data_IF_916843983078
#
_entry.id   IF_916843983078
#
_cell.length_a   1.000
_cell.length_b   1.000
_cell.length_c   1.000
_cell.angle_alpha   90.00
_cell.angle_beta   90.00
_cell.angle_gamma   90.00
#
_symmetry.space_group_name_H-M   'P 1'
#
loop_
_entity.id
_entity.type
_entity.pdbx_description
1 polymer ?
#
# COMPACT_ATOMS: atom_id res chain seq x y z
N UNK A 1 32.13 98.07 72.68
CA UNK A 1 31.84 97.15 72.26
C UNK A 1 32.45 96.57 71.38
N UNK A 2 33.01 95.32 71.35
CA UNK A 2 34.00 94.73 69.81
C UNK A 2 33.06 93.63 69.85
N UNK A 3 32.68 92.75 68.85
CA UNK A 3 31.60 91.96 68.54
C UNK A 3 32.85 90.94 67.93
N UNK A 4 32.25 89.47 69.32
CA UNK A 4 32.79 88.02 68.85
C UNK A 4 31.86 87.49 67.49
N UNK A 5 32.82 86.68 66.53
CA UNK A 5 32.46 85.89 65.53
C UNK A 5 32.77 84.46 65.26
N UNK A 6 31.74 83.91 65.11
CA UNK A 6 31.85 82.40 63.67
C UNK A 6 31.07 81.64 65.02
N UNK A 7 30.48 80.30 63.90
CA UNK A 7 30.23 80.04 62.63
C UNK A 7 29.72 79.50 62.36
N UNK A 8 29.50 79.18 60.81
CA UNK A 8 28.48 78.24 59.98
C UNK A 8 28.97 77.24 59.35
N UNK A 9 28.23 75.97 59.82
CA UNK A 9 28.89 74.74 59.22
C UNK A 9 28.31 74.18 57.46
N UNK A 10 28.93 74.54 56.41
CA UNK A 10 28.44 74.16 55.59
C UNK A 10 29.36 72.76 54.80
N UNK A 11 29.04 71.33 55.54
CA UNK A 11 29.16 70.22 54.74
C UNK A 11 29.37 70.21 53.07
N UNK A 12 30.50 70.22 52.92
CA UNK A 12 30.40 69.73 51.06
C UNK A 12 30.33 68.42 51.04
N UNK A 13 29.43 67.96 50.47
CA UNK A 13 29.55 66.39 49.86
C UNK A 13 30.03 66.44 48.77
N UNK A 14 31.33 65.54 48.62
CA UNK A 14 32.00 65.03 47.58
C UNK A 14 31.43 64.45 46.13
N UNK A 15 31.91 64.88 44.63
CA UNK A 15 31.38 64.62 43.75
C UNK A 15 31.60 63.29 43.48
N UNK A 16 30.45 62.74 42.95
CA UNK A 16 30.16 61.77 41.72
C UNK A 16 31.84 61.40 40.69
N UNK A 17 31.99 60.82 39.92
CA UNK A 17 32.59 60.56 39.34
C UNK A 17 31.66 60.62 38.00
N UNK A 18 32.02 61.50 37.14
CA UNK A 18 31.37 62.11 35.77
C UNK A 18 31.39 60.57 34.51
N UNK A 19 30.33 59.85 34.84
CA UNK A 19 30.01 58.66 34.05
C UNK A 19 29.87 59.36 32.54
N UNK A 20 30.38 59.66 31.43
CA UNK A 20 30.56 59.92 30.07
C UNK A 20 29.50 58.87 29.51
N UNK A 21 28.89 59.87 28.61
CA UNK A 21 27.27 59.38 28.58
C UNK A 21 28.36 58.63 26.63
N UNK A 22 28.56 57.26 26.79
CA UNK A 22 28.69 56.43 25.82
C UNK A 22 26.89 56.42 24.73
N UNK A 23 26.19 57.26 24.93
CA UNK A 23 24.42 56.95 24.31
C UNK A 23 24.85 57.27 23.02
N UNK A 24 25.75 57.97 21.86
CA UNK A 24 25.82 57.92 20.68
C UNK A 24 26.52 56.62 20.12
N UNK A 25 27.17 55.95 20.38
CA UNK A 25 28.11 54.57 20.04
C UNK A 25 27.01 53.86 20.19
N UNK A 26 25.97 53.49 21.27
CA UNK A 26 25.09 52.71 21.35
C UNK A 26 23.82 52.72 20.45
N UNK A 27 24.14 53.87 20.34
CA UNK A 27 22.54 54.44 18.98
C UNK A 27 23.17 53.82 17.29
N UNK A 28 24.51 54.07 17.31
CA UNK A 28 24.84 53.09 16.07
C UNK A 28 25.58 51.92 15.82
N UNK A 29 25.55 51.25 17.01
CA UNK A 29 25.80 49.91 16.88
C UNK A 29 24.23 48.82 17.01
N UNK A 30 23.50 49.85 17.53
CA UNK A 30 22.01 49.26 17.66
C UNK A 30 21.38 49.01 16.36
N UNK A 31 21.52 49.81 15.52
CA UNK A 31 21.41 50.55 13.91
C UNK A 31 21.93 49.50 12.94
N UNK A 32 23.20 49.36 13.24
CA UNK A 32 23.89 48.51 11.85
C UNK A 32 23.20 47.12 12.41
N UNK A 33 23.17 46.59 13.65
CA UNK A 33 22.78 45.06 14.29
C UNK A 33 21.63 44.89 13.56
N UNK A 34 20.22 46.02 13.94
CA UNK A 34 18.90 46.15 13.38
C UNK A 34 18.90 46.09 12.07
N UNK A 35 20.07 46.03 11.08
CA UNK A 35 20.39 46.65 9.52
C UNK A 35 20.99 45.35 9.26
N UNK A 36 21.68 44.49 10.16
CA UNK A 36 21.99 43.19 9.59
C UNK A 36 20.55 42.23 10.03
N UNK A 37 19.74 42.75 11.12
CA UNK A 37 19.00 41.38 11.44
C UNK A 37 17.67 41.16 10.48
N UNK A 38 17.18 42.38 9.94
CA UNK A 38 16.23 42.84 8.55
C UNK A 38 17.06 42.02 7.39
N UNK A 39 17.87 41.96 7.49
CA UNK A 39 19.01 41.17 5.78
C UNK A 39 18.80 39.61 6.16
N UNK A 40 18.96 39.42 7.55
CA UNK A 40 18.80 37.81 7.90
C UNK A 40 17.46 37.25 7.43
N UNK A 41 16.65 37.96 7.56
CA UNK A 41 15.21 38.10 7.89
C UNK A 41 14.53 37.80 6.42
N UNK A 42 15.05 38.92 4.92
CA UNK A 42 15.08 39.04 4.33
C UNK A 42 15.27 37.22 3.71
N UNK A 43 16.57 37.03 3.54
CA UNK A 43 17.69 35.93 3.55
C UNK A 43 16.62 34.55 3.45
N UNK A 44 15.99 34.72 4.76
CA UNK A 44 15.66 33.42 5.45
C UNK A 44 13.65 33.68 4.44
N UNK A 45 13.50 34.52 3.94
CA UNK A 45 11.93 34.36 3.26
C UNK A 45 12.23 33.96 1.85
N UNK A 46 13.41 34.60 1.23
CA UNK A 46 14.16 33.96 -0.24
C UNK A 46 14.37 32.23 0.21
N UNK A 47 14.84 32.09 1.18
CA UNK A 47 14.90 30.62 0.89
C UNK A 47 13.96 29.76 1.50
N UNK A 48 12.80 30.40 2.13
CA UNK A 48 11.74 29.59 2.63
C UNK A 48 11.16 29.64 0.61
N UNK A 49 10.84 30.46 0.40
CA UNK A 49 9.95 30.65 -1.06
C UNK A 49 10.87 29.48 -1.73
N UNK A 50 12.16 29.44 -1.69
CA UNK A 50 12.28 28.33 -3.01
C UNK A 50 12.29 27.03 -2.13
N UNK A 51 12.40 26.92 -0.91
CA UNK A 51 12.12 25.49 -0.48
C UNK A 51 10.82 24.62 -0.49
N UNK A 52 10.08 26.02 -0.64
CA UNK A 52 8.44 25.59 -0.91
C UNK A 52 8.33 25.00 -2.25
N UNK A 53 8.84 25.73 -3.46
CA UNK A 53 8.75 25.79 -4.62
C UNK A 53 9.47 24.23 -4.61
N UNK A 54 10.40 23.93 -4.28
CA UNK A 54 11.16 22.41 -4.20
C UNK A 54 10.27 21.35 -3.77
N UNK A 55 9.62 21.72 -2.76
CA UNK A 55 8.90 20.59 -1.75
C UNK A 55 7.47 20.31 -3.09
N UNK A 56 7.15 21.66 -3.39
CA UNK A 56 5.98 21.39 -4.30
C UNK A 56 6.12 20.70 -5.63
N UNK A 57 7.47 21.32 -6.33
CA UNK A 57 7.66 20.15 -7.47
C UNK A 57 8.15 18.88 -7.35
N UNK A 58 8.79 18.81 -6.13
CA UNK A 58 9.19 17.13 -5.97
C UNK A 58 7.35 16.19 -5.83
N UNK A 59 6.83 16.81 -5.38
CA UNK A 59 5.46 16.03 -5.05
C UNK A 59 4.81 16.17 -6.48
N UNK A 60 4.77 17.07 -7.35
CA UNK A 60 4.61 16.77 -8.51
C UNK A 60 5.24 15.90 -9.58
N UNK A 61 7.09 15.99 -9.46
CA UNK A 61 7.66 14.65 -10.03
C UNK A 61 7.38 13.36 -9.55
N UNK A 62 7.08 12.82 -8.24
CA UNK A 62 6.69 11.73 -7.63
C UNK A 62 5.62 11.24 -8.20
N UNK A 63 4.67 12.05 -8.24
CA UNK A 63 2.80 12.12 -8.66
C UNK A 63 3.19 11.40 -10.48
N UNK A 64 4.14 12.02 -10.92
CA UNK A 64 4.46 12.13 -12.54
C UNK A 64 5.59 10.52 -12.70
N UNK A 65 5.83 10.45 -11.94
CA UNK A 65 6.71 8.87 -12.15
C UNK A 65 5.74 7.32 -11.58
N UNK A 66 5.13 8.21 -10.29
CA UNK A 66 4.29 6.90 -9.71
C UNK A 66 3.49 6.46 -10.98
N UNK A 67 2.94 7.52 -11.89
CA UNK A 67 1.52 7.56 -13.21
C UNK A 67 2.56 7.09 -14.02
N UNK A 68 3.80 7.44 -14.42
CA UNK A 68 4.15 6.72 -15.96
C UNK A 68 4.89 5.31 -15.77
N UNK A 69 4.99 4.71 -14.06
CA UNK A 69 5.87 3.75 -13.68
C UNK A 69 4.63 2.30 -13.66
N UNK A 70 3.23 3.01 -13.68
CA UNK A 70 1.94 2.13 -13.27
C UNK A 70 1.80 1.40 -15.37
N UNK A 71 2.25 2.28 -16.04
CA UNK A 71 1.73 1.50 -17.30
C UNK A 71 3.35 0.60 -17.93
N UNK A 72 4.04 0.79 -17.09
CA UNK A 72 5.47 -0.24 -17.10
C UNK A 72 5.29 -1.76 -17.05
N UNK A 73 3.96 -2.29 -17.28
CA UNK A 73 3.55 -3.48 -16.85
C UNK A 73 4.22 -4.38 -18.33
N UNK A 74 5.05 -4.32 -19.01
CA UNK A 74 5.78 -5.21 -20.19
C UNK A 74 4.64 -5.42 -21.12
N UNK A 75 3.54 -4.98 -21.30
CA UNK A 75 2.52 -5.87 -21.79
C UNK A 75 2.24 -5.61 -23.76
N UNK A 76 2.47 -4.09 -23.23
CA UNK A 76 2.31 -3.45 -25.07
C UNK A 76 3.47 -2.61 -24.95
N UNK A 77 3.82 -2.36 -26.97
CA UNK A 77 4.98 -1.99 -27.59
C UNK A 77 4.79 -0.40 -27.73
N UNK A 78 3.82 0.46 -26.88
CA UNK A 78 3.39 1.43 -26.72
C UNK A 78 3.14 1.60 -25.17
N UNK A 79 4.13 1.15 -24.70
CA UNK A 79 3.81 1.59 -23.04
C UNK A 79 4.40 2.58 -22.76
N UNK A 80 5.36 3.16 -23.43
CA UNK A 80 6.26 4.68 -22.87
C UNK A 80 5.50 5.60 -23.09
N UNK A 81 4.34 5.66 -24.01
CA UNK A 81 3.82 6.31 -25.15
C UNK A 81 2.39 6.97 -23.79
N UNK A 82 2.14 5.82 -23.62
CA UNK A 82 1.08 5.68 -22.64
C UNK A 82 1.45 6.43 -20.83
N UNK A 83 2.87 5.74 -20.66
CA UNK A 83 3.35 6.05 -19.42
C UNK A 83 3.64 7.51 -19.47
N UNK A 84 4.07 8.25 -20.59
CA UNK A 84 4.66 9.47 -20.57
C UNK A 84 3.53 10.32 -20.89
N UNK A 85 2.56 9.99 -21.37
CA UNK A 85 1.10 10.56 -21.33
C UNK A 85 0.28 10.88 -20.02
N UNK A 86 0.71 9.73 -18.99
CA UNK A 86 -0.17 9.25 -17.87
C UNK A 86 0.88 10.40 -17.15
N UNK A 87 2.18 9.96 -16.73
CA UNK A 87 3.42 10.98 -16.05
C UNK A 87 2.79 12.68 -16.16
N UNK A 88 2.76 12.80 -17.31
CA UNK A 88 2.81 14.53 -17.81
C UNK A 88 0.82 14.55 -17.54
N UNK A 89 0.21 13.99 -17.45
CA UNK A 89 -1.20 14.23 -17.00
C UNK A 89 -1.46 14.90 -15.45
N UNK A 90 -0.52 13.53 -14.88
CA UNK A 90 -0.56 13.45 -13.22
C UNK A 90 0.22 14.26 -12.52
N UNK A 91 1.08 14.90 -12.75
CA UNK A 91 1.93 15.70 -12.35
C UNK A 91 1.98 17.13 -12.78
N UNK A 92 1.42 17.35 -13.91
CA UNK A 92 1.03 18.74 -14.19
C UNK A 92 -0.59 19.23 -13.34
N UNK A 93 -1.24 18.44 -12.71
CA UNK A 93 -2.35 18.57 -11.93
C UNK A 93 -1.75 19.45 -10.86
N UNK A 94 -0.80 19.97 -10.07
CA UNK A 94 -0.14 20.00 -8.87
C UNK A 94 0.63 21.32 -9.42
N UNK A 95 0.86 22.45 -8.66
CA UNK A 95 0.87 23.97 -8.56
C UNK A 95 2.10 24.05 -7.72
N UNK A 96 2.76 25.11 -8.18
CA UNK A 96 3.90 25.67 -7.96
C UNK A 96 3.88 27.10 -7.00
N UNK A 97 4.66 27.72 -6.68
CA UNK A 97 5.02 29.26 -5.80
C UNK A 97 3.53 29.30 -4.68
N UNK A 98 3.83 28.23 -3.76
CA UNK A 98 2.37 28.51 -3.15
C UNK A 98 1.61 28.17 -3.76
N UNK A 99 1.30 27.81 -4.41
CA UNK A 99 -0.13 26.82 -5.33
C UNK A 99 -0.63 27.76 -6.69
N UNK A 100 0.24 29.36 -6.92
CA UNK A 100 -0.13 30.13 -7.65
C UNK A 100 -0.01 29.44 -9.05
N UNK A 101 1.08 29.24 -9.44
CA UNK A 101 1.45 28.29 -10.69
C UNK A 101 1.36 27.22 -11.29
N UNK A 102 0.83 26.37 -12.53
CA UNK A 102 0.57 25.06 -12.49
C UNK A 102 2.12 24.76 -12.35
N UNK A 103 2.83 23.77 -12.38
CA UNK A 103 3.99 23.03 -12.63
C UNK A 103 3.86 22.15 -14.16
N UNK A 104 5.13 22.28 -15.18
CA UNK A 104 5.70 21.71 -15.88
C UNK A 104 6.32 20.64 -16.00
N UNK A 105 5.97 19.39 -16.44
CA UNK A 105 6.58 18.51 -16.10
C UNK A 105 7.84 18.35 -17.59
N UNK A 106 8.84 18.79 -17.22
CA UNK A 106 10.19 19.24 -18.21
C UNK A 106 10.93 18.08 -19.19
N UNK A 107 10.89 16.43 -18.28
CA UNK A 107 10.98 15.10 -19.03
C UNK A 107 10.43 14.15 -18.68
N UNK A 108 9.56 12.84 -19.27
CA UNK A 108 9.49 11.34 -18.75
C UNK A 108 10.31 11.09 -19.17
N UNK A 109 11.07 10.27 -18.82
CA UNK A 109 12.56 9.43 -19.26
C UNK A 109 12.02 8.06 -19.04
N UNK A 110 12.32 7.01 -19.36
CA UNK A 110 12.61 5.55 -19.21
C UNK A 110 13.94 5.01 -19.03
N UNK A 111 14.30 3.66 -18.21
CA UNK A 111 15.30 2.82 -18.16
C UNK A 111 15.09 1.36 -18.16
N UNK A 112 15.46 0.51 -18.09
CA UNK A 112 15.63 -0.97 -18.00
C UNK A 112 16.12 -1.20 -16.30
N UNK A 113 17.15 -0.28 -15.58
CA UNK A 113 17.71 -0.33 -14.75
C UNK A 113 17.49 1.24 -13.76
N UNK A 114 17.69 0.97 -12.89
CA UNK A 114 17.90 2.20 -11.46
C UNK A 114 18.48 3.46 -11.82
N UNK A 115 19.82 2.93 -11.96
CA UNK A 115 21.09 3.14 -12.61
C UNK A 115 21.91 3.38 -14.06
N UNK A 116 20.49 3.14 -14.96
CA UNK A 116 20.84 3.09 -16.25
C UNK A 116 20.89 4.30 -17.16
N UNK A 117 21.04 4.30 -18.56
CA UNK A 117 20.37 5.39 -19.28
C UNK A 117 18.78 5.45 -19.60
N UNK A 118 18.59 6.46 -19.18
CA UNK A 118 17.33 6.99 -19.28
C UNK A 118 17.10 7.58 -20.74
N UNK A 119 16.38 7.54 -21.37
CA UNK A 119 16.03 7.42 -22.73
C UNK A 119 14.20 7.88 -22.68
N UNK A 120 13.98 8.55 -24.02
CA UNK A 120 12.74 9.18 -24.30
C UNK A 120 11.68 8.71 -24.39
N UNK A 121 9.97 7.94 -24.70
CA UNK A 121 9.21 7.48 -24.96
C UNK A 121 9.37 7.18 -26.78
N UNK A 122 9.24 5.92 -27.15
CA UNK A 122 9.14 5.25 -28.10
C UNK A 122 8.51 3.73 -27.88
N UNK A 123 8.42 3.46 -29.36
CA UNK A 123 7.37 2.71 -29.84
C UNK A 123 8.40 1.30 -30.24
N UNK A 124 7.86 -0.16 -30.14
CA UNK A 124 8.89 -0.88 -29.85
C UNK A 124 8.96 -2.19 -29.36
N UNK A 125 9.45 -3.59 -29.52
CA UNK A 125 9.72 -4.56 -28.78
C UNK A 125 10.57 -4.29 -27.27
N UNK A 126 11.35 -3.31 -27.87
CA UNK A 126 12.44 -3.23 -26.44
C UNK A 126 11.60 -2.15 -25.69
N UNK A 127 10.44 -1.23 -26.09
CA UNK A 127 9.87 -0.38 -24.74
C UNK A 127 9.57 -1.23 -24.09
N UNK A 128 8.90 -2.65 -24.14
CA UNK A 128 8.56 -3.51 -22.95
C UNK A 128 9.58 -3.85 -21.95
N UNK A 129 10.74 -3.63 -21.98
CA UNK A 129 12.18 -4.17 -21.61
C UNK A 129 12.20 -2.79 -20.51
N UNK A 130 11.32 -1.80 -20.37
CA UNK A 130 11.90 -0.62 -19.42
C UNK A 130 10.88 -1.02 -18.07
N UNK A 131 11.46 -1.00 -17.41
CA UNK A 131 10.84 -0.78 -15.86
C UNK A 131 10.91 0.39 -14.79
N UNK A 132 11.87 1.50 -15.08
CA UNK A 132 11.93 2.62 -14.29
C UNK A 132 11.57 4.05 -15.41
N UNK A 133 10.80 4.66 -14.70
CA UNK A 133 10.33 5.96 -15.08
C UNK A 133 10.46 6.43 -14.51
N UNK A 134 11.15 7.91 -14.77
CA UNK A 134 11.87 9.34 -14.15
C UNK A 134 11.33 10.46 -15.15
N UNK A 135 10.57 11.08 -13.66
CA UNK A 135 10.30 12.50 -14.58
C UNK A 135 11.02 13.34 -13.91
N UNK A 136 11.27 15.16 -14.33
CA UNK A 136 11.98 15.99 -14.25
C UNK A 136 10.76 16.89 -13.82
N UNK A 137 10.61 18.26 -13.08
CA UNK A 137 10.36 19.02 -12.97
C UNK A 137 10.76 20.21 -12.75
N UNK A 138 10.82 21.51 -13.21
CA UNK A 138 11.55 22.58 -12.71
C UNK A 138 10.96 23.94 -13.57
N UNK A 139 11.01 24.98 -12.36
CA UNK A 139 10.24 25.84 -12.65
C UNK A 139 11.84 26.86 -12.40
N UNK A 140 12.61 27.72 -13.61
CA UNK A 140 13.16 28.59 -13.93
C UNK A 140 12.60 30.29 -13.70
N UNK A 141 13.74 31.35 -13.32
CA UNK A 141 13.26 32.42 -12.86
C UNK A 141 12.23 32.79 -11.87
N UNK A 142 12.68 32.46 -10.71
CA UNK A 142 12.05 32.68 -9.17
C UNK A 142 12.91 33.78 -9.07
N UNK A 143 12.43 35.04 -9.01
CA UNK A 143 12.38 36.20 -8.50
C UNK A 143 12.75 36.10 -6.87
N UNK A 144 13.53 36.74 -6.37
CA UNK A 144 13.98 36.99 -4.84
C UNK A 144 13.38 38.17 -4.49
N UNK A 145 12.84 38.06 -3.48
CA UNK A 145 11.84 39.21 -3.12
C UNK A 145 12.96 40.39 -2.25
N UNK A 146 13.78 39.80 -1.38
CA UNK A 146 14.60 41.02 -0.16
C UNK A 146 16.39 40.61 -0.79
N UNK A 147 16.79 39.24 -1.07
CA UNK A 147 18.38 39.28 -1.16
C UNK A 147 18.53 40.36 -2.45
N UNK A 148 18.22 40.10 -3.48
CA UNK A 148 18.33 41.33 -4.46
C UNK A 148 18.89 42.63 -4.07
N UNK A 149 18.42 43.17 -3.12
CA UNK A 149 19.19 44.79 -2.16
C UNK A 149 20.89 44.93 -2.24
N UNK A 150 21.19 43.34 -1.80
CA UNK A 150 22.61 43.29 -1.95
C UNK A 150 23.64 43.45 -3.45
N UNK A 151 22.76 43.30 -4.58
CA UNK A 151 23.05 43.97 -5.57
C UNK A 151 23.56 45.21 -5.95
N UNK A 152 23.30 46.46 -4.74
CA UNK A 152 23.94 47.66 -4.39
C UNK A 152 25.31 47.67 -4.30
N UNK A 153 26.23 46.34 -3.73
CA UNK A 153 27.06 46.36 -3.50
C UNK A 153 27.82 45.87 -4.74
N UNK A 154 28.99 46.74 -4.80
CA UNK A 154 29.91 46.37 -6.36
C UNK A 154 30.27 45.13 -6.09
N UNK A 155 30.19 44.53 -7.29
CA UNK A 155 30.70 42.55 -7.59
C UNK A 155 29.75 41.67 -7.01
N UNK A 156 28.49 41.90 -6.69
CA UNK A 156 27.49 41.54 -6.20
C UNK A 156 26.41 40.98 -7.94
N UNK A 157 25.93 40.29 -7.98
CA UNK A 157 24.71 40.19 -8.91
C UNK A 157 23.99 38.90 -8.49
N UNK A 158 22.78 39.11 -7.87
CA UNK A 158 21.85 38.12 -7.22
C UNK A 158 21.06 38.20 -8.51
N UNK A 159 20.58 37.33 -9.27
CA UNK A 159 19.24 36.98 -10.50
C UNK A 159 18.38 36.23 -9.98
N UNK A 160 17.64 36.10 -10.47
CA UNK A 160 16.10 34.66 -10.58
C UNK A 160 17.13 33.15 -10.53
N UNK A 161 16.50 32.86 -9.42
CA UNK A 161 16.75 31.05 -9.10
C UNK A 161 16.31 30.43 -9.92
N UNK A 162 16.30 29.19 -10.17
CA UNK A 162 15.83 28.27 -11.29
C UNK A 162 15.71 26.58 -9.73
N UNK A 163 14.53 26.22 -9.38
CA UNK A 163 14.35 25.02 -8.72
C UNK A 163 13.62 24.06 -9.69
N UNK A 164 14.41 22.64 -9.72
CA UNK A 164 13.96 21.27 -10.53
C UNK A 164 13.90 20.32 -9.52
N UNK A 165 13.30 19.39 -9.55
CA UNK A 165 13.01 17.99 -8.83
C UNK A 165 12.92 16.89 -9.82
N UNK A 166 12.98 16.04 -9.40
CA UNK A 166 13.21 14.40 -9.85
C UNK A 166 12.47 13.54 -9.20
N UNK A 167 11.62 12.64 -9.91
CA UNK A 167 11.54 11.51 -8.82
C UNK A 167 11.89 9.78 -9.96
N UNK A 168 11.80 8.64 -9.12
CA UNK A 168 12.04 7.61 -9.96
C UNK A 168 11.24 7.11 -9.47
N UNK A 169 10.08 6.03 -9.94
CA UNK A 169 9.17 5.12 -9.90
C UNK A 169 9.80 3.99 -10.60
N UNK A 170 9.39 2.82 -10.34
CA UNK A 170 9.42 1.37 -10.60
C UNK A 170 8.08 0.56 -10.35
N UNK A 171 7.95 -0.49 -11.24
CA UNK A 171 6.70 -1.35 -10.32
C UNK A 171 7.99 -2.09 -9.30
N UNK A 172 7.39 -2.50 -8.08
CA UNK A 172 7.24 -3.46 -6.71
C UNK A 172 6.85 -4.15 -6.62
N UNK A 173 6.85 -5.56 -5.90
CA UNK A 173 6.11 -5.97 -5.44
C UNK A 173 5.38 -5.50 -4.14
N UNK A 174 4.17 -5.54 -4.34
CA UNK A 174 3.03 -5.34 -3.59
C UNK A 174 3.42 -5.41 -2.00
N UNK A 175 3.02 -4.44 -0.99
CA UNK A 175 2.68 -4.76 0.20
C UNK A 175 1.50 -4.66 0.41
N UNK A 176 0.39 -4.63 -0.06
CA UNK A 176 -0.60 -4.81 -0.07
C UNK A 176 -0.97 -6.97 -0.24
N UNK A 177 -0.87 -7.74 0.98
CA UNK A 177 -1.04 -9.27 0.81
C UNK A 177 -2.47 -9.46 -0.28
N UNK A 178 -1.95 -9.83 -2.01
CA UNK A 178 -2.32 -10.90 -2.30
C UNK A 178 -1.95 -11.89 -2.58
N UNK A 179 -1.05 -12.27 -2.06
CA UNK A 179 0.08 -13.57 -2.08
C UNK A 179 -1.36 -14.21 -1.83
N UNK A 180 -1.07 -15.58 -2.83
CA UNK A 180 -2.21 -16.71 -2.85
C UNK A 180 -2.49 -16.99 -1.82
N UNK A 181 -4.04 -17.28 -1.73
CA UNK A 181 -4.18 -18.98 -0.85
C UNK A 181 -3.70 -19.83 -1.28
N UNK A 182 -3.65 -21.10 -0.32
CA UNK A 182 -3.32 -22.36 -0.55
C UNK A 182 -4.84 -23.05 -1.54
N UNK A 183 -5.48 -22.30 -2.02
CA UNK A 183 -6.61 -23.00 -2.51
C UNK A 183 -6.69 -22.65 -4.11
N UNK A 184 -7.11 -23.86 -4.94
CA UNK A 184 -7.45 -23.89 -6.40
C UNK A 184 -8.78 -23.97 -6.68
N UNK A 185 -9.20 -23.15 -7.38
CA UNK A 185 -10.70 -22.91 -8.13
C UNK A 185 -10.42 -23.64 -9.52
N UNK A 186 -11.73 -24.74 -9.45
CA UNK A 186 -11.85 -25.68 -10.49
C UNK A 186 -12.21 -25.12 -11.80
N UNK A 187 -11.70 -24.80 -12.72
CA UNK A 187 -11.20 -23.74 -14.40
C UNK A 187 -13.26 -24.12 -14.78
N UNK A 188 -13.73 -25.78 -14.61
CA UNK A 188 -15.26 -26.12 -15.06
C UNK A 188 -16.56 -25.10 -14.77
N UNK A 189 -15.59 -24.66 -12.98
CA UNK A 189 -16.68 -23.88 -12.61
C UNK A 189 -16.86 -22.27 -12.41
N UNK A 190 -15.49 -21.90 -13.21
CA UNK A 190 -15.18 -20.24 -13.44
C UNK A 190 -14.97 -20.13 -14.76
N UNK A 191 -15.63 -20.72 -15.92
CA UNK A 191 -15.54 -20.48 -17.27
C UNK A 191 -15.78 -18.90 -17.26
N UNK A 192 -14.99 -18.05 -18.76
CA UNK A 192 -14.92 -17.17 -19.12
C UNK A 192 -16.31 -16.21 -19.13
N UNK A 193 -17.45 -16.82 -18.74
CA UNK A 193 -19.21 -16.46 -18.79
C UNK A 193 -19.32 -16.11 -17.12
N UNK A 194 -18.68 -16.52 -16.30
CA UNK A 194 -18.90 -16.57 -15.10
C UNK A 194 -19.04 -15.44 -14.18
N UNK A 195 -20.60 -15.12 -13.55
CA UNK A 195 -20.34 -13.53 -13.20
C UNK A 195 -19.77 -12.93 -11.97
N UNK A 196 -19.41 -12.22 -11.74
CA UNK A 196 -18.64 -11.22 -10.32
C UNK A 196 -19.82 -11.35 -9.06
N UNK A 197 -19.58 -12.02 -8.33
CA UNK A 197 -20.12 -11.68 -7.15
C UNK A 197 -20.96 -13.42 -6.87
N UNK A 198 -20.51 -14.59 -7.66
CA UNK A 198 -20.98 -15.42 -7.42
C UNK A 198 -20.11 -16.59 -6.44
N UNK A 199 -21.05 -17.27 -5.60
CA UNK A 199 -20.59 -18.17 -4.11
C UNK A 199 -19.89 -19.11 -5.04
N UNK A 200 -18.92 -19.70 -5.19
CA UNK A 200 -18.37 -21.19 -5.20
C UNK A 200 -18.06 -21.63 -3.74
N UNK A 201 -18.52 -23.34 -3.89
CA UNK A 201 -18.98 -23.83 -2.66
C UNK A 201 -17.65 -24.88 -2.66
N UNK A 202 -17.02 -25.58 -1.29
CA UNK A 202 -16.10 -26.61 -1.10
C UNK A 202 -16.91 -27.39 -0.39
N UNK A 203 -16.38 -28.62 0.11
CA UNK A 203 -16.68 -29.51 0.72
C UNK A 203 -15.62 -30.12 1.72
N UNK A 204 -15.81 -29.53 2.91
CA UNK A 204 -15.02 -29.84 3.99
C UNK A 204 -14.74 -31.08 4.75
N UNK A 205 -15.37 -32.25 3.97
CA UNK A 205 -14.93 -33.29 4.60
C UNK A 205 -16.46 -34.04 4.43
N UNK A 206 -16.39 -35.70 4.77
CA UNK A 206 -17.49 -36.40 4.41
C UNK A 206 -18.64 -35.82 5.22
N UNK A 207 -19.95 -35.95 4.64
CA UNK A 207 -20.65 -35.74 5.20
C UNK A 207 -21.55 -36.20 6.69
N UNK A 208 -22.78 -35.43 7.45
CA UNK A 208 -22.83 -36.28 8.69
C UNK A 208 -22.53 -37.77 8.95
N UNK A 209 -22.20 -38.29 9.51
CA UNK A 209 -21.79 -39.87 9.85
C UNK A 209 -20.65 -40.07 9.12
N UNK A 210 -19.71 -39.21 8.39
CA UNK A 210 -18.28 -39.75 8.02
C UNK A 210 -17.10 -39.70 8.94
N UNK A 211 -16.50 -40.90 9.18
CA UNK A 211 -15.16 -40.69 10.02
C UNK A 211 -13.87 -39.82 9.28
N UNK A 212 -13.03 -39.80 10.32
CA UNK A 212 -12.41 -39.28 10.31
C UNK A 212 -11.27 -40.09 9.20
N UNK A 213 -10.91 -39.05 7.90
CA UNK A 213 -10.02 -39.88 6.97
C UNK A 213 -11.00 -41.00 6.04
N UNK A 214 -12.05 -40.43 5.75
CA UNK A 214 -13.46 -40.92 4.77
C UNK A 214 -12.73 -39.94 3.43
N UNK A 215 -12.77 -40.32 2.31
CA UNK A 215 -12.17 -39.49 0.93
C UNK A 215 -13.71 -38.56 1.27
N UNK A 216 -13.79 -37.41 1.62
CA UNK A 216 -14.81 -36.81 1.31
C UNK A 216 -15.11 -36.41 0.06
N UNK A 217 -16.02 -36.40 -0.75
CA UNK A 217 -16.71 -35.80 -2.19
C UNK A 217 -15.84 -35.08 -2.47
N UNK A 218 -14.88 -35.20 -3.30
CA UNK A 218 -13.49 -33.91 -3.90
C UNK A 218 -14.24 -33.11 -4.60
N UNK A 219 -15.94 -33.43 -4.84
CA UNK A 219 -16.96 -32.71 -5.53
C UNK A 219 -17.41 -31.12 -5.65
N UNK A 220 -16.24 -30.32 -5.11
CA UNK A 220 -16.37 -28.60 -4.56
C UNK A 220 -15.95 -28.21 -5.86
N UNK A 221 -16.43 -26.85 -6.06
CA UNK A 221 -15.88 -25.90 -6.48
C UNK A 221 -14.89 -24.98 -6.53
N UNK A 222 -14.14 -25.16 -5.49
CA UNK A 222 -12.97 -25.03 -5.10
C UNK A 222 -12.04 -26.35 -4.18
N UNK A 223 -10.55 -26.61 -4.11
CA UNK A 223 -10.05 -26.99 -2.81
C UNK A 223 -9.02 -26.39 -2.47
N UNK A 224 -8.05 -27.88 -1.39
CA UNK A 224 -6.84 -27.26 -1.17
C UNK A 224 -5.53 -27.59 -1.73
N UNK A 225 -5.07 -25.88 -2.24
CA UNK A 225 -4.09 -26.80 -3.21
C UNK A 225 -2.52 -26.18 -2.96
N UNK A 226 -1.45 -27.44 -3.31
CA UNK A 226 -0.01 -27.31 -2.86
C UNK A 226 0.55 -26.27 -3.76
N UNK A 227 1.24 -25.72 -3.79
CA UNK A 227 1.89 -24.58 -4.50
C UNK A 227 3.69 -24.99 -5.02
N UNK A 228 3.47 -25.70 -3.83
CA UNK A 228 5.44 -26.50 -3.88
C UNK A 228 5.72 -27.89 -4.26
N UNK A 229 4.52 -28.39 -5.07
CA UNK A 229 4.49 -29.95 -5.07
C UNK A 229 6.23 -30.66 -5.84
N UNK A 230 6.58 -31.91 -5.29
CA UNK A 230 6.13 -32.68 -4.53
C UNK A 230 6.22 -32.73 -2.73
N UNK A 231 7.13 -31.74 -2.44
CA UNK A 231 7.28 -31.04 -1.41
C UNK A 231 6.00 -30.59 -0.47
N UNK A 232 5.75 -30.24 1.09
CA UNK A 232 4.81 -29.73 1.03
C UNK A 232 4.56 -30.57 2.46
N UNK A 233 2.95 -30.31 2.86
CA UNK A 233 1.97 -30.56 3.32
C UNK A 233 1.14 -29.84 4.41
N UNK A 234 0.35 -30.36 5.16
CA UNK A 234 -0.86 -29.79 6.14
C UNK A 234 0.05 -28.79 6.87
N UNK A 235 1.29 -28.94 7.45
CA UNK A 235 2.12 -27.32 8.23
C UNK A 235 2.75 -26.17 6.87
N UNK A 236 2.80 -27.34 5.84
CA UNK A 236 3.40 -25.77 4.90
C UNK A 236 1.80 -24.90 4.69
N UNK A 237 0.91 -25.41 4.41
CA UNK A 237 -0.53 -24.54 4.27
C UNK A 237 -0.89 -24.10 5.39
N UNK A 238 -0.82 -24.23 6.32
CA UNK A 238 -1.00 -23.87 7.58
C UNK A 238 0.01 -22.62 8.63
N UNK A 239 1.27 -22.38 6.92
CA UNK A 239 2.27 -21.90 7.61
C UNK A 239 1.56 -20.40 6.58
N UNK A 240 1.29 -20.84 5.57
CA UNK A 240 0.97 -19.86 4.15
C UNK A 240 -0.88 -19.42 4.85
N UNK A 241 -1.74 -19.99 5.38
CA UNK A 241 -2.75 -19.57 6.21
C UNK A 241 -2.29 -18.67 7.24
N UNK A 242 -1.65 -19.26 8.07
CA UNK A 242 -1.29 -18.12 9.10
C UNK A 242 -0.33 -16.76 8.93
N UNK A 243 0.52 -17.05 7.79
CA UNK A 243 1.39 -15.95 7.15
C UNK A 243 0.83 -15.20 6.01
N UNK A 244 1.63 -14.74 5.44
CA UNK A 244 1.37 -13.37 3.89
C UNK A 244 0.87 -14.41 3.17
N UNK A 245 0.98 -15.60 2.81
CA UNK A 245 0.41 -16.66 1.56
C UNK A 245 1.87 -16.85 0.59
N UNK A 246 1.51 -17.47 -0.76
CA UNK A 246 1.83 -17.91 -1.58
C UNK A 246 2.50 -16.63 -2.36
N UNK A 247 3.54 -16.03 -2.01
CA UNK A 247 3.86 -14.85 -2.91
C UNK A 247 4.73 -14.69 -4.19
N UNK A 248 5.44 -15.84 -4.06
CA UNK A 248 6.20 -16.49 -5.21
C UNK A 248 5.42 -16.99 -5.77
N UNK A 249 4.29 -16.39 -7.08
CA UNK A 249 3.69 -17.12 -7.74
C UNK A 249 3.95 -18.42 -8.49
N UNK A 250 3.45 -19.18 -9.21
CA UNK A 250 3.91 -20.03 -10.03
C UNK A 250 3.46 -19.44 -11.55
N UNK A 251 4.37 -19.88 -12.18
CA UNK A 251 3.84 -19.58 -13.46
C UNK A 251 2.87 -20.12 -14.37
N UNK A 252 2.27 -19.65 -14.88
CA UNK A 252 0.66 -20.72 -15.70
C UNK A 252 1.58 -21.92 -16.21
N UNK A 253 1.25 -23.22 -16.49
CA UNK A 253 1.38 -24.19 -16.69
C UNK A 253 2.17 -25.24 -15.86
N UNK A 254 3.11 -24.57 -14.99
CA UNK A 254 3.37 -25.16 -13.58
C UNK A 254 2.39 -25.99 -12.80
N UNK A 255 3.04 -27.39 -12.73
CA UNK A 255 2.13 -28.14 -11.77
C UNK A 255 2.27 -28.08 -10.22
N UNK A 256 0.76 -27.92 -10.21
CA UNK A 256 0.40 -27.79 -8.26
C UNK A 256 -0.47 -28.61 -7.92
N UNK A 257 -0.24 -28.94 -6.77
CA UNK A 257 -1.57 -29.58 -6.07
C UNK A 257 -0.69 -30.85 -4.81
N UNK A 258 -1.95 -31.22 -4.35
CA UNK A 258 -1.21 -32.38 -3.78
C UNK A 258 -3.04 -33.23 -3.09
N UNK A 259 -3.30 -34.51 -3.40
CA UNK A 259 -4.42 -35.07 -3.02
C UNK A 259 -5.04 -34.66 -1.51
N UNK A 260 -6.19 -34.33 -1.68
CA UNK A 260 -6.62 -34.37 0.15
C UNK A 260 -7.52 -33.54 0.52
N UNK A 261 -8.28 -33.83 1.22
CA UNK A 261 -9.55 -32.56 2.17
C UNK A 261 -8.38 -32.49 3.81
N UNK A 262 -7.97 -31.35 3.96
CA UNK A 262 -6.63 -31.39 5.14
C UNK A 262 -7.70 -30.67 6.35
N UNK A 263 -8.83 -31.18 6.64
CA UNK A 263 -9.27 -30.79 7.83
C UNK A 263 -8.74 -29.87 8.90
N UNK A 264 -7.62 -30.23 8.83
CA UNK A 264 -6.56 -29.36 9.96
C UNK A 264 -6.62 -27.85 9.81
N UNK A 265 -6.56 -27.78 8.70
CA UNK A 265 -6.30 -26.07 8.56
C UNK A 265 -7.23 -25.13 9.09
N UNK A 266 -8.59 -25.34 9.62
CA UNK A 266 -9.83 -24.51 10.30
C UNK A 266 -9.10 -23.37 11.15
N UNK A 267 -8.24 -23.62 12.27
CA UNK A 267 -7.85 -23.03 13.28
C UNK A 267 -7.03 -22.01 12.42
N UNK A 268 -6.33 -22.55 11.44
CA UNK A 268 -5.35 -21.35 10.63
C UNK A 268 -5.95 -20.39 9.21
N UNK A 269 -6.99 -21.27 9.05
CA UNK A 269 -8.14 -20.28 8.36
C UNK A 269 -8.84 -19.59 9.05
N UNK A 270 -9.42 -19.98 10.63
CA UNK A 270 -9.74 -18.63 11.07
C UNK A 270 -9.75 -17.66 11.92
N UNK A 271 -8.38 -17.87 11.80
CA UNK A 271 -7.53 -16.63 12.11
C UNK A 271 -7.57 -15.89 11.54
N UNK A 272 -7.74 -15.23 10.25
CA UNK A 272 -7.94 -14.37 9.31
C UNK A 272 -8.96 -13.94 9.33
N UNK A 273 -10.21 -14.60 10.23
CA UNK A 273 -11.36 -13.89 10.79
C UNK A 273 -11.50 -13.13 12.43
N UNK A 274 -9.81 -13.26 12.58
CA UNK A 274 -10.18 -12.76 14.14
C UNK A 274 -10.61 -14.14 15.18
N UNK A 275 -10.40 -15.21 15.02
CA UNK A 275 -10.92 -16.58 15.45
C UNK A 275 -9.64 -17.09 15.67
N UNK A 276 -9.49 -17.46 16.81
CA UNK A 276 -8.08 -18.10 17.51
C UNK A 276 -8.70 -18.95 18.44
N UNK A 277 -7.64 -20.13 17.95
CA UNK A 277 -7.86 -21.52 18.74
C UNK A 277 -7.32 -22.36 18.52
N UNK A 278 -6.82 -23.42 19.73
CA UNK A 278 -5.97 -24.82 19.56
C UNK A 278 -4.17 -24.56 19.75
N UNK A 279 -3.25 -24.21 18.65
CA UNK A 279 -2.26 -24.24 18.33
C UNK A 279 -2.09 -22.57 17.65
N UNK A 280 -3.22 -21.89 17.17
CA UNK A 280 -3.13 -20.34 16.26
C UNK A 280 -3.31 -19.63 17.79
N UNK A 281 -2.73 -18.95 18.23
CA UNK A 281 -2.88 -17.96 19.49
C UNK A 281 -2.91 -16.35 18.88
N UNK A 282 -3.70 -15.64 19.44
CA UNK A 282 -3.52 -13.63 19.52
C UNK A 282 -2.13 -13.83 19.12
N UNK A 283 -1.70 -12.72 18.33
CA UNK A 283 -0.21 -12.29 17.64
C UNK A 283 0.55 -13.58 17.00
N UNK A 284 -0.14 -14.61 16.66
CA UNK A 284 0.74 -15.82 15.68
C UNK A 284 0.69 -15.33 14.27
N UNK A 285 -1.01 -15.28 14.68
CA UNK A 285 -1.25 -14.53 12.89
C UNK A 285 -1.91 -13.41 12.85
N UNK A 286 -1.98 -12.96 11.85
CA UNK A 286 -2.38 -11.16 11.68
C UNK A 286 -3.85 -11.64 10.87
N UNK A 287 -5.01 -11.01 11.75
CA UNK A 287 -6.68 -10.96 11.14
C UNK A 287 -6.62 -10.41 9.91
N UNK A 288 -7.68 -10.28 9.21
CA UNK A 288 -8.43 -8.97 8.15
C UNK A 288 -8.89 -8.20 9.02
N UNK A 289 -8.70 -7.40 8.68
CA UNK A 289 -9.26 -5.66 9.07
C UNK A 289 -11.07 -5.99 9.50
N UNK A 290 -11.80 -7.34 9.11
CA UNK A 290 -12.95 -7.07 9.23
C UNK A 290 -13.10 -8.79 9.68
N UNK A 291 -13.12 -9.33 10.82
CA UNK A 291 -14.42 -10.62 11.14
C UNK A 291 -15.17 -11.11 10.51
N UNK A 292 -16.15 -10.30 10.26
CA UNK A 292 -17.08 -10.47 9.96
C UNK A 292 -17.74 -11.60 8.48
N UNK A 293 -18.36 -12.39 9.13
CA UNK A 293 -18.50 -13.86 7.75
C UNK A 293 -19.75 -13.46 7.31
N UNK A 294 -20.01 -14.44 6.15
CA UNK A 294 -20.83 -14.54 5.62
C UNK A 294 -21.29 -15.85 5.24
N UNK A 295 -22.80 -16.30 5.44
CA UNK A 295 -23.12 -17.59 5.45
C UNK A 295 -24.76 -17.94 5.07
N UNK A 296 -25.07 -18.33 4.46
CA UNK A 296 -26.39 -18.70 3.98
C UNK A 296 -27.53 -18.23 4.36
N UNK A 297 -27.12 -18.31 6.11
CA UNK A 297 -28.02 -17.44 7.42
C UNK A 297 -28.11 -16.14 7.06
N UNK A 298 -27.33 -15.40 7.16
CA UNK A 298 -27.47 -13.89 7.33
C UNK A 298 -27.28 -13.02 6.10
N UNK A 299 -26.59 -14.08 4.49
CA UNK A 299 -26.78 -13.80 3.37
C UNK A 299 -27.62 -14.55 2.30
N UNK A 300 -28.81 -14.91 2.65
CA UNK A 300 -29.92 -16.24 1.75
C UNK A 300 -28.99 -16.13 0.17
N UNK A 301 -28.90 -14.33 -0.09
CA UNK A 301 -28.86 -14.51 -2.26
C UNK A 301 -27.60 -15.36 -2.20
N UNK A 302 -26.56 -15.85 -1.34
CA UNK A 302 -25.25 -16.74 -2.21
C UNK A 302 -24.42 -15.85 -3.04
N UNK A 303 -24.36 -14.32 -3.42
CA UNK A 303 -24.02 -13.78 -4.62
C UNK A 303 -24.08 -12.12 -3.90
N UNK A 304 -22.67 -12.12 -4.20
CA UNK A 304 -22.50 -10.20 -3.58
C UNK A 304 -22.19 -9.49 -2.98
N UNK A 305 -21.39 -10.33 -1.57
CA UNK A 305 -21.24 -9.65 -0.95
C UNK A 305 -19.70 -8.57 -0.99
N UNK A 306 -19.35 -8.39 -1.68
CA UNK A 306 -17.85 -7.43 -1.58
C UNK A 306 -18.11 -6.66 -1.79
N UNK A 307 -19.46 -5.74 -1.75
CA UNK A 307 -19.91 -4.67 -1.22
C UNK A 307 -19.74 -3.90 0.26
N UNK A 308 -21.02 -4.66 0.71
CA UNK A 308 -21.07 -5.07 1.86
C UNK A 308 -19.57 -5.58 2.61
N UNK A 309 -18.60 -6.54 2.16
CA UNK A 309 -17.55 -6.85 3.16
C UNK A 309 -16.91 -5.32 3.50
N UNK A 310 -16.48 -4.50 2.01
CA UNK A 310 -15.94 -3.31 2.08
C UNK A 310 -16.29 -2.63 3.17
N UNK A 311 -17.82 -2.19 3.35
CA UNK A 311 -18.30 -1.32 4.64
C UNK A 311 -17.75 -2.05 5.82
N UNK A 312 -18.46 -3.09 6.26
CA UNK A 312 -17.45 -3.84 7.57
C UNK A 312 -16.68 -3.44 7.82
N UNK A 313 -15.53 -3.78 6.79
CA UNK A 313 -14.01 -3.76 6.91
C UNK A 313 -13.63 -1.95 7.26
N UNK A 314 -14.18 -1.32 6.57
CA UNK A 314 -13.84 0.34 6.89
C UNK A 314 -15.01 0.74 8.69
N UNK A 315 -15.39 -0.07 9.34
CA UNK A 315 -16.02 -0.39 10.61
C UNK A 315 -14.86 -1.63 11.55
N UNK A 316 -14.16 -2.25 11.14
CA UNK A 316 -13.66 -2.89 11.59
C UNK A 316 -14.06 -4.00 12.37
N UNK A 317 -15.70 -4.24 11.49
CA UNK A 317 -16.37 -5.42 12.45
C UNK A 317 -15.89 -6.70 12.44
N UNK A 318 -15.88 -7.05 14.03
CA UNK A 318 -16.02 -8.46 14.45
C UNK A 318 -16.62 -9.66 13.66
N UNK A 319 -16.48 -10.76 13.82
CA UNK A 319 -16.88 -11.57 13.70
C UNK A 319 -18.20 -12.05 14.65
N UNK A 320 -19.80 -11.90 14.03
CA UNK A 320 -20.83 -11.43 14.98
C UNK A 320 -21.32 -13.03 16.03
N UNK A 321 -20.66 -13.88 15.56
CA UNK A 321 -20.55 -15.16 16.65
C UNK A 321 -21.36 -16.23 15.83
N UNK A 322 -20.83 -17.24 16.50
CA UNK A 322 -21.94 -18.35 15.66
C UNK A 322 -23.22 -18.95 15.80
N UNK A 323 -24.15 -18.07 16.69
CA UNK A 323 -25.44 -18.03 16.83
C UNK A 323 -26.25 -17.30 15.54
N UNK A 324 -25.41 -16.03 15.38
CA UNK A 324 -25.74 -15.23 14.10
C UNK A 324 -25.55 -16.47 12.46
N UNK A 325 -24.35 -16.87 12.22
CA UNK A 325 -24.01 -17.44 11.14
C UNK A 325 -24.00 -18.97 11.12
N UNK A 326 -24.64 -19.24 12.08
CA UNK A 326 -25.13 -21.13 12.25
C UNK A 326 -24.01 -21.77 12.10
N UNK A 327 -22.48 -21.38 12.66
CA UNK A 327 -21.28 -22.10 12.12
C UNK A 327 -21.24 -22.62 13.82
N UNK A 328 -20.01 -23.31 14.07
CA UNK A 328 -19.48 -23.34 15.59
C UNK A 328 -17.91 -23.88 15.17
N UNK A 329 -17.33 -22.52 15.19
CA UNK A 329 -16.06 -22.01 15.45
C UNK A 329 -15.74 -22.44 16.10
N UNK A 330 -15.95 -21.94 17.90
CA UNK A 330 -15.94 -22.73 19.23
C UNK A 330 -14.44 -21.62 19.36
N UNK A 331 -13.31 -20.78 18.61
CA UNK A 331 -12.31 -20.12 18.83
C UNK A 331 -12.45 -19.03 20.04
N UNK A 332 -11.88 -18.20 20.52
CA UNK A 332 -11.75 -16.86 21.05
C UNK A 332 -11.85 -15.71 19.80
N UNK A 333 -12.99 -15.25 20.11
CA UNK A 333 -13.04 -14.36 18.91
C UNK A 333 -12.60 -12.97 19.51
N UNK A 334 -11.64 -12.48 18.65
CA UNK A 334 -11.25 -10.82 18.80
C UNK A 334 -11.81 -9.60 18.29
N UNK A 335 -11.61 -8.29 19.33
CA UNK A 335 -12.88 -7.09 19.40
C UNK A 335 -13.15 -6.33 17.97
N UNK A 336 -13.11 -5.33 17.61
CA UNK A 336 -13.51 -4.72 16.62
C UNK A 336 -12.00 -3.67 17.08
N UNK A 337 -11.82 -3.40 18.24
CA UNK A 337 -10.75 -2.37 18.37
C UNK A 337 -9.10 -3.17 18.04
N UNK A 338 -8.90 -4.71 18.57
CA UNK A 338 -8.03 -5.72 18.06
C UNK A 338 -7.83 -5.51 16.16
N UNK A 339 -8.84 -5.51 15.72
CA UNK A 339 -9.30 -5.99 14.24
C UNK A 339 -8.32 -4.71 13.72
N UNK A 340 -8.73 -3.15 14.20
CA UNK A 340 -8.36 -1.80 14.22
C UNK A 340 -6.66 -1.63 13.93
N UNK A 341 -6.38 -2.23 15.22
CA UNK A 341 -4.71 -1.89 15.11
C UNK A 341 -3.95 -3.08 14.80
N UNK A 342 -4.29 -3.96 14.55
CA UNK A 342 -3.43 -5.36 14.27
C UNK A 342 -4.34 -6.11 13.01
N UNK A 343 -5.20 -5.23 12.06
CA UNK A 343 -5.77 -6.51 11.10
C UNK A 343 -4.85 -5.55 10.01
N UNK A 344 -5.07 -6.35 8.51
CA UNK A 344 -4.63 -6.66 7.45
C UNK A 344 -5.36 -6.57 6.51
N UNK A 345 -5.08 -6.45 5.06
CA UNK A 345 -5.84 -7.02 4.07
C UNK A 345 -5.53 -8.40 3.96
N UNK A 346 -6.18 -9.54 4.21
CA UNK A 346 -6.29 -10.61 4.09
C UNK A 346 -7.32 -11.99 3.37
N UNK A 347 -8.35 -11.17 3.37
CA UNK A 347 -9.81 -11.44 2.85
C UNK A 347 -10.00 -11.74 1.60
N UNK A 348 -9.40 -10.62 0.77
CA UNK A 348 -9.24 -10.58 -0.51
C UNK A 348 -8.16 -11.44 -1.06
N UNK A 349 -8.45 -12.43 -1.48
CA UNK A 349 -7.26 -13.13 -2.09
C UNK A 349 -6.89 -13.74 -3.62
N UNK A 350 -5.89 -14.16 -3.74
CA UNK A 350 -5.77 -14.59 -5.35
C UNK A 350 -5.67 -16.07 -5.00
N UNK A 351 -6.74 -16.76 -6.11
CA UNK A 351 -6.36 -18.36 -6.18
C UNK A 351 -5.96 -19.11 -7.07
N UNK A 352 -5.29 -19.74 -7.62
CA UNK A 352 -4.91 -20.52 -8.81
C UNK A 352 -6.39 -21.03 -9.49
N UNK A 353 -6.78 -20.74 -10.55
CA UNK A 353 -7.58 -21.39 -11.46
C UNK A 353 -7.19 -22.96 -12.36
N UNK A 354 -7.43 -24.48 -11.73
CA UNK A 354 -6.83 -25.46 -12.43
C UNK A 354 -7.65 -26.22 -12.92
N UNK A 355 -7.77 -27.41 -13.22
CA UNK A 355 -8.19 -28.48 -13.99
C UNK A 355 -8.20 -29.50 -12.64
N UNK A 356 -9.53 -29.16 -12.01
CA UNK A 356 -9.77 -30.03 -10.75
C UNK A 356 -10.00 -31.62 -11.41
N UNK A 357 -10.34 -32.11 -12.31
CA UNK A 357 -10.74 -33.16 -12.59
C UNK A 357 -9.40 -33.93 -12.98
N UNK A 358 -8.45 -33.51 -13.59
CA UNK A 358 -6.79 -33.56 -13.73
C UNK A 358 -6.27 -34.00 -12.30
N UNK A 359 -6.33 -32.77 -10.67
CA UNK A 359 -5.59 -33.00 -9.81
C UNK A 359 -6.57 -34.35 -8.95
N UNK A 360 -7.79 -34.79 -9.01
CA UNK A 360 -8.68 -35.55 -8.54
C UNK A 360 -7.42 -36.95 -9.21
N UNK A 361 -7.08 -37.14 -10.60
CA UNK A 361 -6.62 -38.51 -11.14
C UNK A 361 -5.72 -38.67 -10.85
N UNK A 362 -4.46 -37.41 -11.29
CA UNK A 362 -2.95 -37.17 -10.81
C UNK A 362 -1.92 -36.23 -10.08
N UNK A 363 -2.61 -36.07 -8.93
CA UNK A 363 -1.85 -35.96 -7.78
C UNK A 363 -1.56 -34.11 -8.11
N UNK A 364 -1.34 -33.56 -9.31
CA UNK A 364 -0.46 -32.46 -9.88
C UNK A 364 -2.17 -31.77 -10.71
N UNK A 365 -2.08 -30.94 -10.98
CA UNK A 365 -2.52 -29.88 -12.28
C UNK A 365 -2.06 -28.45 -12.72
N UNK A 366 -1.67 -28.48 -13.67
CA UNK A 366 -1.28 -27.38 -14.42
C UNK A 366 -1.87 -25.64 -13.84
N UNK A 367 -0.93 -25.03 -13.27
CA UNK A 367 -2.05 -23.37 -13.49
C UNK A 367 -2.43 -22.99 -14.12
N UNK A 368 -3.64 -22.91 -14.41
CA UNK A 368 -4.59 -22.31 -16.21
C UNK A 368 -4.58 -20.39 -15.99
N UNK A 369 -4.66 -20.24 -14.87
CA UNK A 369 -5.18 -18.82 -14.60
C UNK A 369 -5.07 -18.46 -13.33
N UNK A 370 -5.04 -17.30 -13.12
CA UNK A 370 -5.45 -16.36 -11.29
C UNK A 370 -6.77 -15.91 -11.40
N UNK A 371 -7.65 -16.15 -10.53
CA UNK A 371 -8.68 -15.43 -9.87
C UNK A 371 -8.72 -14.98 -8.39
N UNK A 372 -9.70 -13.96 -8.30
CA UNK A 372 -9.45 -12.70 -7.79
C UNK A 372 -10.27 -13.84 -6.99
N UNK A 373 -10.60 -13.59 -5.10
CA UNK A 373 -11.86 -14.34 -4.31
C UNK A 373 -11.41 -13.62 -2.97
N UNK A 374 -12.77 -13.69 -2.75
CA UNK A 374 -13.29 -12.85 -1.28
C UNK A 374 -13.53 -14.46 -0.34
N UNK A 375 -13.05 -14.59 0.71
CA UNK A 375 -13.25 -15.41 2.04
C UNK A 375 -14.27 -14.88 2.57
N UNK A 376 -15.54 -16.14 2.67
CA UNK A 376 -16.80 -15.59 3.18
C UNK A 376 -17.13 -15.65 4.48
N UNK A 377 -16.38 -16.91 4.88
CA UNK A 377 -16.60 -17.05 6.63
C UNK A 377 -15.78 -17.96 7.08
N UNK A 378 -15.67 -18.17 8.24
CA UNK A 378 -14.73 -19.58 9.12
C UNK A 378 -14.96 -20.55 9.12
N UNK A 379 -14.38 -21.79 8.94
CA UNK A 379 -14.71 -23.55 8.86
C UNK A 379 -15.03 -23.53 10.34
N UNK A 380 -15.87 -24.55 10.02
CA UNK A 380 -16.56 -25.34 11.04
C UNK A 380 -15.76 -26.05 11.51
N UNK A 381 -14.90 -26.09 13.46
CA UNK A 381 -14.06 -26.75 14.17
C UNK A 381 -14.72 -28.42 15.06
N UNK A 382 -15.89 -28.73 14.58
CA UNK A 382 -16.47 -29.43 14.75
C UNK A 382 -17.91 -30.00 13.98
N UNK A 383 -17.91 -31.48 13.82
CA UNK A 383 -19.16 -31.80 13.45
C UNK A 383 -20.34 -31.19 13.71
N UNK A 384 -21.21 -30.91 13.65
CA UNK A 384 -21.94 -29.72 13.75
C UNK A 384 -22.66 -28.24 13.82
N UNK A 385 -23.52 -27.53 13.17
CA UNK A 385 -24.23 -26.26 12.85
C UNK A 385 -25.33 -26.39 12.53
N UNK A 386 -26.23 -25.28 12.31
CA UNK A 386 -26.96 -25.45 11.66
C UNK A 386 -27.28 -24.57 9.97
N UNK A 387 -27.60 -25.30 8.65
CA UNK A 387 -27.48 -24.49 7.48
C UNK A 387 -25.95 -26.02 6.76
N UNK A 388 -26.08 -25.21 5.83
CA UNK A 388 -25.01 -25.97 4.40
C UNK A 388 -23.57 -25.46 5.14
N UNK A 389 -23.29 -24.64 5.61
CA UNK A 389 -22.11 -23.94 5.91
C UNK A 389 -21.57 -24.73 7.34
N UNK A 390 -22.37 -26.04 7.92
CA UNK A 390 -21.60 -27.18 8.83
C UNK A 390 -20.70 -27.77 8.16
N UNK A 391 -20.81 -28.23 7.25
CA UNK A 391 -20.04 -29.50 6.00
C UNK A 391 -19.47 -28.43 4.67
N UNK A 392 -19.68 -27.31 4.44
CA UNK A 392 -19.52 -26.52 3.46
C UNK A 392 -18.44 -25.19 3.62
N UNK A 393 -17.70 -24.69 2.76
CA UNK A 393 -17.09 -23.67 3.00
C UNK A 393 -17.43 -22.94 1.09
N UNK A 394 -17.68 -21.58 1.90
CA UNK A 394 -18.05 -20.40 0.42
C UNK A 394 -17.09 -19.68 -0.26
N UNK A 395 -16.35 -19.43 -0.57
CA UNK A 395 -15.63 -18.02 -1.51
C UNK A 395 -16.68 -16.74 -2.47
N UNK A 396 -16.16 -15.98 -2.93
CA UNK A 396 -17.39 -15.26 -3.50
C UNK A 396 -15.93 -15.12 -4.80
N UNK A 397 -16.33 -15.77 -5.85
CA UNK A 397 -15.59 -15.06 -7.19
C UNK A 397 -15.39 -13.67 -7.69
N UNK A 398 -14.64 -12.71 -7.63
CA UNK A 398 -14.43 -11.72 -7.93
C UNK A 398 -13.69 -11.14 -9.59
N UNK A 399 -13.78 -12.11 -10.26
CA UNK A 399 -13.37 -12.18 -11.46
C UNK A 399 -11.83 -12.78 -11.68
N UNK A 400 -11.45 -12.78 -13.01
CA UNK A 400 -10.14 -13.11 -13.16
C UNK A 400 -8.86 -12.11 -13.19
N UNK A 401 -8.07 -12.18 -12.11
CA UNK A 401 -7.05 -11.38 -11.75
C UNK A 401 -6.79 -10.44 -12.78
N UNK A 402 -6.42 -10.65 -14.14
CA UNK A 402 -6.26 -9.81 -15.46
C UNK A 402 -7.33 -9.13 -15.84
N UNK A 403 -8.03 -9.29 -15.44
CA UNK A 403 -9.83 -8.76 -15.87
C UNK A 403 -10.00 -7.16 -15.28
N UNK A 404 -9.94 -6.36 -16.47
CA UNK A 404 -10.38 -5.04 -16.05
C UNK A 404 -11.68 -5.22 -15.08
N UNK A 405 -11.65 -3.98 -13.81
CA UNK A 405 -12.53 -4.04 -12.48
C UNK A 405 -12.22 -5.09 -12.07
N UNK A 406 -11.23 -6.46 -12.23
CA UNK A 406 -11.10 -7.45 -10.76
C UNK A 406 -10.66 -6.83 -9.64
N UNK A 407 -11.08 -6.63 -8.11
CA UNK A 407 -10.35 -6.14 -7.54
C UNK A 407 -9.13 -6.20 -6.93
N UNK A 408 -8.55 -7.38 -7.62
CA UNK A 408 -6.92 -8.22 -7.76
C UNK A 408 -6.26 -7.60 -8.75
N UNK A 409 -7.08 -6.69 -9.83
CA UNK A 409 -6.17 -6.30 -10.60
C UNK A 409 -5.00 -5.44 -10.71
N UNK A 410 -5.47 -4.49 -9.48
CA UNK A 410 -4.53 -3.40 -9.01
C UNK A 410 -3.55 -3.64 -8.17
N UNK A 411 -3.43 -5.01 -7.36
CA UNK A 411 -2.84 -5.51 -6.54
C UNK A 411 -1.32 -6.04 -7.43
N UNK A 412 -1.52 -6.09 -8.85
CA UNK A 412 -0.48 -6.72 -9.80
C UNK A 412 -0.63 -8.11 -10.51
N UNK A 413 -0.91 -8.42 -11.60
CA UNK A 413 -1.12 -9.93 -11.76
C UNK A 413 -0.19 -10.65 -11.83
N UNK A 414 0.11 -12.02 -11.04
CA UNK A 414 1.03 -13.08 -12.07
C UNK A 414 0.80 -13.37 -13.01
N UNK A 415 1.13 -12.56 -14.49
CA UNK A 415 0.72 -12.70 -15.65
C UNK A 415 1.59 -12.02 -16.63
N UNK A 416 3.08 -12.76 -16.77
CA UNK A 416 4.04 -12.68 -17.35
C UNK A 416 4.12 -14.15 -17.89
N UNK A 417 4.82 -14.61 -18.89
CA UNK A 417 5.79 -15.53 -18.77
C UNK A 417 6.68 -16.28 -17.91
N UNK A 418 7.11 -15.17 -17.20
CA UNK A 418 8.48 -15.19 -16.53
C UNK A 418 8.21 -14.13 -15.24
N UNK A 419 6.67 -14.02 -14.55
CA UNK A 419 6.29 -12.89 -13.36
C UNK A 419 6.26 -13.82 -12.34
N UNK A 420 6.76 -13.35 -11.42
CA UNK A 420 6.74 -13.48 -10.09
C UNK A 420 6.34 -12.39 -9.17
N UNK A 421 4.79 -12.59 -9.20
CA UNK A 421 3.70 -11.90 -7.83
C UNK A 421 3.53 -10.59 -8.72
N UNK A 422 2.24 -9.74 -7.76
CA UNK A 422 1.76 -8.79 -8.34
C UNK A 422 2.75 -7.82 -7.76
N UNK A 423 2.79 -6.76 -9.22
CA UNK A 423 3.79 -5.93 -9.06
C UNK A 423 2.91 -4.73 -8.75
N UNK A 424 3.08 -3.54 -8.11
CA UNK A 424 2.69 -2.24 -7.94
C UNK A 424 3.39 -1.01 -7.78
N UNK A 425 3.46 0.46 -8.50
CA UNK A 425 4.32 1.46 -8.16
C UNK A 425 5.28 1.95 -6.99
N UNK A 426 6.54 1.64 -7.03
CA UNK A 426 6.76 2.74 -5.85
C UNK A 426 7.98 3.38 -6.55
N UNK A 427 8.27 4.66 -5.65
CA UNK A 427 9.21 5.52 -5.85
C UNK A 427 10.68 4.92 -5.08
N UNK A 428 11.30 4.59 -5.95
CA UNK A 428 13.21 4.26 -5.31
C UNK A 428 14.09 5.31 -5.57
N UNK A 429 13.79 6.49 -5.84
CA UNK A 429 14.66 7.47 -5.64
C UNK A 429 13.69 8.74 -5.83
#
# INVERSE_FOLDING_TARGET
>A
MRSMSTPSLGRRWQGMPNIRKERGAVAIMVALSMAVLIGFVGLALDLGKLYVAKTELQNSADACALAAARELSGANTNQLVLAEAAGITTGERHNVLFQDEQVVISSVTFSTALAGGYQSAFNGSGATDMRFARCEASRAGIANWLIQVLNILPGIDIGDQTVAASAVATLSPSQITSCAIPVGVCSSNVPASTAVGTWLTSVLGPGKGGKKGDQADLTGNFMWTDYTPPGGGASELAGQLTGPGVCDLPALGTEVGEAGVKSSLADDWNSRFGIYQGSVKVGDAIPDFSGYAYTEKNWPSKFGAFSDFQSKRGSNAAYQGDTSTGLKTKGTVEPSSYLQVHGADRRLATVAVVDCDGLQKGTTSGVQAWACVLMLHPINNSQGGTGTGADRMYLEYLGRSNQANSPCATNGVPAGPTGVGPMVPALVR
#
